data_IF_944147565673
#
_entry.id   IF_944147565673
#
_cell.length_a   1.000
_cell.length_b   1.000
_cell.length_c   1.000
_cell.angle_alpha   90.00
_cell.angle_beta   90.00
_cell.angle_gamma   90.00
#
_symmetry.space_group_name_H-M   'P 1'
#
loop_
_entity.id
_entity.type
_entity.pdbx_description
1 polymer ?
#
# COMPACT_ATOMS: atom_id res chain seq x y z
N UNK A 1 -27.72 14.46 -24.95
CA UNK A 1 -26.52 14.37 -23.89
C UNK A 1 -25.74 15.13 -24.37
N UNK A 2 -24.84 16.39 -23.65
CA UNK A 2 -24.20 16.73 -23.65
C UNK A 2 -22.71 15.94 -24.05
N UNK A 3 -21.72 16.44 -25.11
CA UNK A 3 -20.77 15.37 -25.54
C UNK A 3 -19.31 15.44 -23.84
N UNK A 4 -19.55 16.80 -23.22
CA UNK A 4 -18.77 16.35 -22.05
C UNK A 4 -19.16 15.64 -21.06
N UNK A 5 -20.92 15.89 -20.68
CA UNK A 5 -21.50 15.28 -19.74
C UNK A 5 -21.40 13.84 -19.54
N UNK A 6 -21.49 12.82 -21.09
CA UNK A 6 -21.09 12.37 -21.19
C UNK A 6 -19.61 11.14 -21.20
N UNK A 7 -18.40 12.59 -21.52
CA UNK A 7 -17.15 12.07 -21.69
C UNK A 7 -16.94 12.25 -19.91
N UNK A 8 -17.65 12.63 -18.90
CA UNK A 8 -17.45 12.48 -17.82
C UNK A 8 -18.20 11.45 -17.32
N UNK A 9 -18.98 11.04 -17.36
CA UNK A 9 -19.74 9.99 -17.08
C UNK A 9 -18.95 8.54 -17.38
N UNK A 10 -18.17 8.60 -18.62
CA UNK A 10 -17.15 7.28 -18.64
C UNK A 10 -15.99 7.61 -17.89
N UNK A 11 -15.48 8.56 -17.85
CA UNK A 11 -14.45 9.21 -17.17
C UNK A 11 -14.92 8.46 -15.27
N UNK A 12 -15.63 8.64 -14.77
CA UNK A 12 -16.06 8.23 -13.52
C UNK A 12 -16.16 6.57 -13.35
N UNK A 13 -17.47 6.22 -14.57
CA UNK A 13 -17.24 4.85 -14.72
C UNK A 13 -15.81 3.89 -14.58
N UNK A 14 -15.14 4.55 -15.81
CA UNK A 14 -13.80 3.78 -15.40
C UNK A 14 -12.98 3.97 -14.66
N UNK A 15 -13.12 5.24 -13.71
CA UNK A 15 -12.10 4.71 -12.46
C UNK A 15 -13.02 3.76 -11.59
N UNK A 16 -14.54 4.04 -11.57
CA UNK A 16 -14.74 3.27 -10.23
C UNK A 16 -14.28 1.69 -10.62
N UNK A 17 -14.55 1.08 -12.11
CA UNK A 17 -13.74 -0.02 -12.37
C UNK A 17 -12.73 -0.64 -12.33
N UNK A 18 -12.13 0.00 -12.20
CA UNK A 18 -10.23 -0.26 -11.90
C UNK A 18 -10.28 0.08 -10.28
N UNK A 19 -10.35 1.01 -9.61
CA UNK A 19 -10.97 0.75 -8.12
C UNK A 19 -11.61 0.16 -7.86
N UNK A 20 -12.32 -0.76 -7.95
CA UNK A 20 -13.08 -1.89 -7.86
C UNK A 20 -12.12 -2.82 -7.94
N UNK A 21 -12.02 -3.39 -9.13
CA UNK A 21 -10.88 -4.34 -10.01
C UNK A 21 -9.59 -5.17 -9.07
N UNK A 22 -8.67 -3.45 -9.12
CA UNK A 22 -7.57 -3.64 -7.98
C UNK A 22 -8.06 -4.36 -6.29
N UNK A 23 -9.04 -3.27 -5.94
CA UNK A 23 -9.22 -3.64 -4.78
C UNK A 23 -9.75 -5.18 -4.33
N UNK A 24 -10.68 -5.59 -5.62
CA UNK A 24 -10.76 -6.87 -5.55
C UNK A 24 -10.07 -7.74 -5.15
N UNK A 25 -8.75 -7.67 -6.04
CA UNK A 25 -7.21 -8.39 -6.44
C UNK A 25 -6.90 -8.43 -5.27
N UNK A 26 -6.72 -7.57 -4.37
CA UNK A 26 -5.47 -7.29 -3.30
C UNK A 26 -6.16 -8.33 -2.53
N UNK A 27 -7.48 -8.15 -2.12
CA UNK A 27 -8.21 -9.24 -1.02
C UNK A 27 -7.94 -10.54 -1.54
N UNK A 28 -8.53 -10.59 -3.01
CA UNK A 28 -7.56 -12.38 -3.32
C UNK A 28 -6.85 -12.42 -3.10
N UNK A 29 -5.53 -11.88 -3.11
CA UNK A 29 -4.51 -11.89 -2.72
C UNK A 29 -3.87 -12.18 -1.07
N UNK A 30 -4.33 -11.25 -0.51
CA UNK A 30 -4.79 -11.15 0.95
C UNK A 30 -4.92 -12.36 1.37
N UNK A 31 -6.23 -13.12 1.25
CA UNK A 31 -6.88 -14.66 1.49
C UNK A 31 -5.72 -15.23 0.95
N UNK A 32 -5.47 -15.31 -0.20
CA UNK A 32 -4.64 -16.21 -0.62
C UNK A 32 -3.12 -17.00 0.12
N UNK A 33 -2.54 -15.22 0.95
CA UNK A 33 -1.27 -15.44 1.58
C UNK A 33 -1.79 -16.08 2.61
N UNK A 34 -2.41 -15.18 3.55
CA UNK A 34 -2.97 -16.39 4.82
C UNK A 34 -3.72 -17.73 4.54
N UNK A 35 -4.23 -18.14 4.24
CA UNK A 35 -4.31 -19.50 3.87
C UNK A 35 -3.39 -20.24 3.55
N UNK A 36 -2.34 -19.64 2.52
CA UNK A 36 -1.15 -20.87 2.44
C UNK A 36 0.00 -20.70 4.11
N UNK A 37 -0.14 -19.64 4.32
CA UNK A 37 0.41 -19.38 5.61
C UNK A 37 -0.03 -20.11 6.82
N UNK A 38 -1.29 -20.51 6.96
CA UNK A 38 -1.96 -21.27 7.76
C UNK A 38 -1.61 -23.20 7.09
N UNK A 39 -1.95 -23.29 5.89
CA UNK A 39 -1.57 -24.75 5.35
C UNK A 39 -0.17 -25.10 5.59
N UNK A 40 0.65 -23.91 5.54
CA UNK A 40 2.33 -24.64 5.82
C UNK A 40 2.49 -24.56 7.05
N UNK A 41 1.61 -24.22 7.89
CA UNK A 41 1.67 -23.83 9.24
C UNK A 41 0.87 -25.02 10.01
N UNK A 42 0.42 -25.74 9.51
CA UNK A 42 -0.96 -26.83 9.92
C UNK A 42 -1.54 -26.55 10.95
N UNK A 43 -2.46 -25.15 10.71
CA UNK A 43 -3.27 -24.79 11.09
C UNK A 43 -3.19 -24.20 12.44
N UNK A 44 -1.91 -24.18 13.28
CA UNK A 44 -0.86 -23.43 14.54
C UNK A 44 -0.77 -22.15 13.89
N UNK A 45 -0.86 -21.19 12.67
CA UNK A 45 -0.27 -19.93 12.70
C UNK A 45 -0.73 -18.77 13.10
N UNK A 46 -1.99 -18.51 13.83
CA UNK A 46 -2.90 -17.74 14.06
C UNK A 46 -3.29 -17.93 15.95
N UNK A 47 -2.81 -19.31 16.05
CA UNK A 47 -2.61 -20.11 17.44
C UNK A 47 -1.47 -19.67 18.19
N UNK A 48 -0.43 -19.70 17.62
CA UNK A 48 0.56 -19.15 18.36
C UNK A 48 1.37 -17.87 18.54
N UNK A 49 0.85 -16.49 17.73
CA UNK A 49 0.71 -15.18 17.85
C UNK A 49 -0.01 -14.36 17.95
N UNK A 50 -0.74 -13.63 18.68
CA UNK A 50 -1.69 -12.63 18.11
C UNK A 50 -1.64 -11.58 18.18
N UNK A 51 -0.29 -11.18 18.14
CA UNK A 51 0.47 -10.26 17.31
C UNK A 51 -0.31 -10.35 15.57
N UNK A 52 0.05 -11.35 14.97
CA UNK A 52 -0.14 -12.08 13.33
C UNK A 52 -1.89 -11.99 13.20
N UNK A 53 -2.76 -12.66 14.34
CA UNK A 53 -4.23 -12.21 14.23
C UNK A 53 -4.87 -10.72 14.18
N UNK A 54 -3.99 -10.11 15.04
CA UNK A 54 -4.17 -8.37 15.03
C UNK A 54 -4.06 -7.65 13.85
N UNK A 55 -2.44 -8.01 12.79
CA UNK A 55 -2.38 -7.41 11.71
C UNK A 55 -3.05 -8.21 10.85
N UNK A 56 -3.51 -9.25 10.63
CA UNK A 56 -4.93 -9.70 9.49
C UNK A 56 -6.03 -8.60 10.16
N UNK A 57 -6.32 -8.84 11.10
CA UNK A 57 -7.69 -7.94 11.18
C UNK A 57 -7.70 -6.51 10.82
N UNK A 58 -6.74 -6.16 11.13
CA UNK A 58 -6.29 -4.19 10.55
C UNK A 58 -6.35 -4.39 9.30
N UNK A 59 -5.20 -5.07 8.41
CA UNK A 59 -5.49 -5.03 6.87
C UNK A 59 -6.68 -5.52 6.41
N UNK A 60 -7.41 -6.12 6.91
CA UNK A 60 -8.91 -7.24 6.23
C UNK A 60 -9.96 -6.05 6.21
N UNK A 61 -9.92 -5.29 7.48
CA UNK A 61 -10.49 -4.04 7.76
C UNK A 61 -10.23 -3.19 6.88
N UNK A 62 -9.02 -2.38 6.53
CA UNK A 62 -9.15 -1.79 5.69
C UNK A 62 -9.34 -1.70 4.59
N UNK A 63 -9.37 -2.90 3.89
CA UNK A 63 -9.00 -3.50 2.02
C UNK A 63 -10.37 -3.69 2.04
N UNK A 64 -11.35 -4.06 2.82
CA UNK A 64 -12.61 -4.38 2.81
C UNK A 64 -13.47 -2.60 2.63
N UNK A 65 -13.20 -1.88 3.97
CA UNK A 65 -13.62 -0.58 3.71
C UNK A 65 -13.05 -0.06 2.28
N UNK A 66 -12.14 0.24 1.73
CA UNK A 66 -11.94 0.58 0.32
C UNK A 66 -12.68 0.37 -0.61
N UNK A 67 -12.77 -1.36 -1.25
CA UNK A 67 -13.17 -2.10 -1.56
C UNK A 67 -15.33 -1.69 -1.49
N UNK A 68 -15.89 -2.03 -0.33
CA UNK A 68 -17.17 -1.55 0.19
C UNK A 68 -17.66 -0.29 -0.44
N UNK A 69 -16.45 0.79 -0.32
CA UNK A 69 -16.82 2.27 -0.49
C UNK A 69 -16.37 2.41 -2.16
N UNK A 70 -15.64 1.66 -2.78
CA UNK A 70 -15.63 1.37 -3.84
C UNK A 70 -17.11 1.27 -4.35
N UNK A 71 -17.32 -0.40 -4.67
CA UNK A 71 -18.98 -0.64 -4.66
C UNK A 71 -19.86 0.32 -4.59
N UNK A 72 -20.03 0.79 -3.39
CA UNK A 72 -21.56 1.26 -2.84
C UNK A 72 -21.21 3.33 -3.87
N UNK A 73 -19.94 3.32 -3.83
CA UNK A 73 -19.49 4.70 -4.58
C UNK A 73 -20.22 6.22 -3.33
N UNK A 74 -19.17 5.26 -2.36
CA UNK A 74 -19.57 6.14 -1.17
C UNK A 74 -18.05 6.45 -0.94
N UNK A 75 -17.80 8.09 -0.17
CA UNK A 75 -17.37 8.59 0.73
C UNK A 75 -16.21 8.10 1.54
N UNK A 76 -16.98 6.80 2.10
CA UNK A 76 -16.24 6.16 3.31
C UNK A 76 -15.21 5.30 2.85
N UNK A 77 -14.74 5.19 1.15
CA UNK A 77 -13.73 4.70 0.51
C UNK A 77 -12.42 5.67 1.42
N UNK A 78 -12.30 7.04 1.21
CA UNK A 78 -11.67 7.71 1.65
C UNK A 78 -11.14 7.46 3.37
N UNK A 79 -11.98 6.88 4.09
CA UNK A 79 -11.57 6.30 5.46
C UNK A 79 -10.71 5.26 5.35
N UNK A 80 -11.06 4.55 4.63
CA UNK A 80 -10.34 3.22 4.50
C UNK A 80 -8.83 3.44 3.90
N UNK A 81 -8.69 4.70 2.62
CA UNK A 81 -7.41 5.22 2.00
C UNK A 81 -6.75 5.86 3.36
N UNK A 82 -6.93 6.50 3.89
CA UNK A 82 -6.09 7.10 5.11
C UNK A 82 -5.98 6.29 6.49
N UNK A 83 -6.58 5.42 6.77
CA UNK A 83 -6.21 3.92 7.29
C UNK A 83 -5.26 3.26 6.29
N UNK A 84 -5.33 2.82 5.07
CA UNK A 84 -3.96 2.28 4.67
C UNK A 84 -2.73 3.15 4.50
N UNK A 85 -2.94 4.43 4.19
CA UNK A 85 -1.54 5.11 4.15
C UNK A 85 -1.25 5.45 5.56
N UNK A 86 -1.91 5.81 6.49
CA UNK A 86 -1.38 5.57 7.79
C UNK A 86 -0.67 4.27 8.19
N UNK A 87 -1.40 3.08 8.25
CA UNK A 87 -0.49 1.81 8.27
C UNK A 87 0.59 1.49 7.86
N UNK A 88 0.69 1.88 6.73
CA UNK A 88 1.75 1.85 5.57
C UNK A 88 3.06 2.69 5.97
N UNK A 89 2.80 4.10 6.55
CA UNK A 89 3.44 4.87 6.71
C UNK A 89 4.29 4.56 8.48
N UNK A 90 3.49 3.95 8.97
CA UNK A 90 3.71 3.54 10.52
C UNK A 90 4.68 2.21 10.28
N UNK A 91 4.42 1.35 9.29
CA UNK A 91 5.17 0.26 9.56
C UNK A 91 5.96 0.14 8.85
N UNK A 92 6.54 1.23 8.09
CA UNK A 92 7.56 1.49 6.91
C UNK A 92 8.57 2.36 8.20
N UNK A 93 7.79 3.13 9.33
CA UNK A 93 8.75 4.26 10.14
C UNK A 93 9.19 2.56 11.60
N UNK A 94 8.43 2.01 11.90
CA UNK A 94 8.66 0.86 12.61
C UNK A 94 10.32 -0.27 12.19
N UNK A 95 10.32 -0.14 10.94
CA UNK A 95 11.11 -0.94 10.01
C UNK A 95 12.28 0.04 10.18
N UNK A 96 12.24 1.61 10.08
CA UNK A 96 13.21 2.52 9.69
C UNK A 96 13.76 2.39 11.79
N UNK A 97 13.16 2.39 12.69
CA UNK A 97 13.16 2.96 13.37
C UNK A 97 14.47 1.41 14.40
N UNK A 98 13.54 0.33 13.76
CA UNK A 98 13.78 -1.16 14.24
C UNK A 98 15.33 -1.39 13.46
N UNK A 99 15.92 -1.45 12.25
CA UNK A 99 16.91 -1.86 11.36
C UNK A 99 17.62 -0.57 10.90
N UNK A 100 17.43 0.80 11.57
CA UNK A 100 18.29 1.95 10.81
C UNK A 100 19.77 1.79 11.76
N UNK A 101 19.98 0.87 12.97
CA UNK A 101 21.02 0.58 12.99
C UNK A 101 22.20 -0.48 12.33
N UNK A 102 21.50 -1.19 12.15
CA UNK A 102 22.02 -2.03 11.30
C UNK A 102 22.20 -1.92 9.94
N UNK A 103 21.91 -0.52 9.31
CA UNK A 103 21.74 0.26 7.80
C UNK A 103 23.22 1.39 8.08
N UNK A 104 23.23 1.53 9.21
CA UNK A 104 24.38 2.40 9.37
C UNK A 104 25.52 2.17 9.14
N UNK A 105 25.45 0.99 10.21
CA UNK A 105 26.64 -0.91 10.28
C UNK A 105 26.80 -0.83 9.05
N UNK A 106 25.94 -0.92 7.73
CA UNK A 106 26.07 -1.14 6.57
C UNK A 106 26.73 -0.32 5.63
N UNK A 107 26.53 0.75 6.05
CA UNK A 107 26.83 1.72 4.72
C UNK A 107 28.90 2.43 5.57
N UNK A 108 29.22 1.76 6.30
CA UNK A 108 30.86 1.83 7.05
C UNK A 108 31.63 0.84 6.71
N UNK A 109 31.12 -0.13 5.91
CA UNK A 109 31.76 -0.77 4.94
C UNK A 109 32.24 -0.36 3.50
N UNK A 110 33.14 -1.59 2.84
CA UNK A 110 33.55 -1.30 1.61
C UNK A 110 32.51 -1.20 0.26
N UNK A 111 32.29 0.00 -0.28
CA UNK A 111 31.21 0.30 -1.57
C UNK A 111 30.97 -0.71 -2.17
N UNK A 112 30.17 -1.39 -1.98
CA UNK A 112 29.69 -2.64 -3.25
C UNK A 112 28.23 -2.47 -3.89
N UNK A 113 28.20 -2.85 -5.15
CA UNK A 113 26.75 -2.23 -5.64
C UNK A 113 25.44 -2.60 -4.79
N UNK A 114 26.15 -3.76 -4.16
CA UNK A 114 24.75 -4.23 -3.23
C UNK A 114 24.54 -3.38 -2.23
N UNK A 115 25.11 -2.38 -1.66
CA UNK A 115 24.71 -1.51 -0.88
C UNK A 115 23.99 -0.19 -1.12
N UNK A 116 24.14 0.18 -2.87
CA UNK A 116 23.65 0.96 -3.24
C UNK A 116 22.43 0.96 -3.53
N UNK A 117 21.98 -0.41 -3.59
CA UNK A 117 20.53 -0.87 -3.70
C UNK A 117 19.87 -0.82 -2.22
N UNK A 118 20.69 -1.27 -1.35
CA UNK A 118 20.25 -1.12 -0.22
C UNK A 118 19.67 0.03 0.03
N UNK A 119 21.06 1.27 0.12
CA UNK A 119 20.39 2.81 -0.07
C UNK A 119 19.08 3.42 -0.66
N UNK A 120 18.57 2.61 -1.89
CA UNK A 120 17.59 2.77 -2.47
C UNK A 120 16.43 2.53 -2.06
N UNK A 121 16.81 1.20 -1.66
CA UNK A 121 15.51 0.60 -0.98
C UNK A 121 14.90 1.59 0.30
N UNK A 122 15.99 1.84 1.36
CA UNK A 122 16.08 3.06 2.35
C UNK A 122 15.40 4.35 2.01
N UNK A 123 15.76 4.75 1.33
CA UNK A 123 14.94 6.26 0.77
C UNK A 123 14.09 5.64 0.46
N UNK A 124 13.21 4.46 -0.70
CA UNK A 124 11.98 4.29 -0.60
C UNK A 124 11.01 4.21 0.10
N UNK A 125 11.60 3.38 1.41
CA UNK A 125 10.83 3.31 2.88
C UNK A 125 10.57 4.72 3.45
N UNK A 126 11.68 5.31 3.67
CA UNK A 126 11.48 6.93 4.21
C UNK A 126 10.62 7.78 3.31
N UNK A 127 10.75 7.31 2.02
CA UNK A 127 9.65 7.92 1.35
C UNK A 127 8.39 7.46 1.52
N UNK A 128 8.02 6.56 1.93
CA UNK A 128 6.51 5.91 1.87
C UNK A 128 6.20 6.64 3.45
N UNK A 129 7.16 6.88 4.42
CA UNK A 129 6.37 7.19 5.69
C UNK A 129 6.73 8.81 5.41
N UNK A 130 7.58 9.54 4.59
CA UNK A 130 7.02 10.91 4.33
C UNK A 130 5.77 11.38 3.43
N UNK A 131 5.48 10.56 2.35
CA UNK A 131 4.37 10.87 1.43
C UNK A 131 3.41 10.33 2.20
N UNK A 132 3.41 8.91 2.64
CA UNK A 132 2.48 8.72 3.39
C UNK A 132 1.75 9.97 4.27
N UNK A 133 2.60 10.60 5.30
CA UNK A 133 2.14 11.53 6.29
C UNK A 133 1.25 12.66 5.64
N UNK A 134 2.34 12.76 4.57
CA UNK A 134 1.31 14.13 3.97
C UNK A 134 0.31 14.33 2.94
N UNK A 135 0.43 12.75 2.80
CA UNK A 135 -1.16 12.17 1.63
C UNK A 135 -1.95 11.96 2.56
N UNK A 136 -1.54 11.55 3.84
CA UNK A 136 -3.09 11.55 4.62
C UNK A 136 -3.55 12.80 5.68
N UNK A 137 -2.60 13.69 5.78
CA UNK A 137 -2.98 15.02 6.50
C UNK A 137 -3.84 15.62 4.99
N UNK A 138 -3.18 15.69 3.73
CA UNK A 138 -3.43 16.53 2.71
C UNK A 138 -5.28 15.99 2.21
N UNK A 139 -4.90 14.76 2.21
CA UNK A 139 -6.58 13.80 2.06
C UNK A 139 -7.60 13.90 3.00
N UNK A 140 -7.60 14.26 4.24
CA UNK A 140 -8.15 14.29 5.29
C UNK A 140 -8.55 15.83 5.77
N UNK A 141 -7.44 16.53 5.13
CA UNK A 141 -8.43 18.31 4.97
C UNK A 141 -9.12 18.65 3.78
N UNK A 142 -8.88 18.02 1.96
CA UNK A 142 -9.65 17.73 1.56
C UNK A 142 -10.50 17.00 1.54
N UNK A 143 -10.98 16.21 2.82
CA UNK A 143 -12.10 15.48 2.83
C UNK A 143 -13.20 16.36 4.01
N UNK A 144 -11.81 17.60 4.62
CA UNK A 144 -12.89 18.36 5.56
C UNK A 144 -13.44 19.36 5.00
N UNK A 145 -12.82 19.55 3.25
CA UNK A 145 -13.28 21.12 2.27
C UNK A 145 -12.10 22.28 2.48
N UNK A 146 -11.16 21.55 3.86
CA UNK A 146 -10.34 22.68 4.54
C UNK A 146 -9.19 22.35 3.29
N UNK A 147 -9.27 22.45 2.12
CA UNK A 147 -8.08 22.11 0.95
C UNK A 147 -8.78 21.81 -0.08
N UNK A 148 -8.72 22.52 -1.22
CA UNK A 148 -9.26 22.38 -2.45
C UNK A 148 -8.14 22.12 -3.73
N UNK A 149 -7.36 21.66 -3.69
CA UNK A 149 -6.33 21.42 -4.76
C UNK A 149 -6.59 19.36 -4.81
N UNK A 150 -7.28 19.11 -5.57
CA UNK A 150 -7.04 18.08 -5.94
C UNK A 150 -6.02 17.86 -6.78
N UNK A 151 -5.44 18.08 -7.26
CA UNK A 151 -4.01 17.61 -8.37
C UNK A 151 -3.05 17.42 -7.62
N UNK A 152 -2.75 17.92 -6.21
CA UNK A 152 -1.44 17.69 -4.96
C UNK A 152 -1.40 16.25 -4.80
N UNK A 153 -3.03 16.11 -4.25
CA UNK A 153 -3.58 14.86 -3.92
C UNK A 153 -3.22 13.56 -4.60
N UNK A 154 -3.55 13.75 -5.73
CA UNK A 154 -3.53 12.95 -6.71
C UNK A 154 -1.91 12.58 -7.50
N UNK A 155 -0.89 14.14 -7.05
CA UNK A 155 0.66 13.39 -7.37
C UNK A 155 1.18 12.76 -6.14
N UNK A 156 0.77 13.09 -4.70
CA UNK A 156 1.11 12.30 -3.50
C UNK A 156 0.99 11.10 -3.10
N UNK A 157 -0.45 10.60 -4.50
CA UNK A 157 -1.04 9.60 -3.92
C UNK A 157 -0.07 8.36 -4.84
N UNK A 158 0.15 9.10 -6.32
CA UNK A 158 0.91 8.00 -7.51
C UNK A 158 2.49 7.95 -6.41
N UNK A 159 2.77 9.41 -6.38
CA UNK A 159 4.07 9.15 -5.51
C UNK A 159 4.40 8.25 -4.21
N UNK A 160 3.12 8.16 -3.39
CA UNK A 160 3.18 6.98 -2.44
C UNK A 160 3.40 5.67 -2.80
N UNK A 161 2.41 5.30 -4.33
CA UNK A 161 2.20 4.10 -4.43
C UNK A 161 3.33 3.61 -5.05
N UNK A 162 4.31 4.54 -5.86
CA UNK A 162 5.70 4.36 -6.73
C UNK A 162 7.06 3.73 -5.44
N UNK A 163 7.02 4.80 -4.68
CA UNK A 163 7.71 4.37 -3.35
C UNK A 163 7.49 3.31 -2.46
N UNK A 164 6.00 2.55 -2.52
CA UNK A 164 5.83 2.12 -1.51
C UNK A 164 6.02 0.05 -2.82
N UNK A 165 5.35 0.73 -4.25
CA UNK A 165 6.14 -0.39 -4.93
C UNK A 165 8.05 -0.66 -5.27
N UNK A 166 8.38 0.28 -4.91
CA UNK A 166 10.04 0.30 -4.93
C UNK A 166 10.71 0.12 -3.93
N UNK A 167 9.90 0.10 -2.83
CA UNK A 167 10.31 -0.57 -1.15
C UNK A 167 9.81 -2.11 -0.88
N UNK A 168 8.87 -2.20 -1.92
CA UNK A 168 8.76 -4.13 -1.64
C UNK A 168 9.66 -4.58 -3.11
N UNK A 169 9.95 -4.04 -3.89
CA UNK A 169 10.41 -4.53 -4.91
C UNK A 169 12.04 -4.64 -4.82
N UNK A 170 12.48 -3.69 -4.07
CA UNK A 170 14.08 -3.57 -3.50
C UNK A 170 14.22 -4.49 -2.46
N UNK A 171 13.52 -4.70 -1.85
CA UNK A 171 13.11 -5.67 -0.35
C UNK A 171 13.08 -7.10 -0.96
N UNK A 172 12.55 -7.35 -1.75
CA UNK A 172 12.51 -8.83 -2.83
C UNK A 172 13.20 -8.72 -3.20
N UNK A 173 14.00 -7.73 -4.11
CA UNK A 173 15.30 -8.61 -4.67
C UNK A 173 16.69 -8.57 -3.82
N UNK A 174 16.68 -8.38 -2.24
CA UNK A 174 17.35 -8.16 -1.68
C UNK A 174 17.53 -9.46 -0.62
N UNK A 175 15.92 -10.34 -0.53
CA UNK A 175 15.66 -11.44 0.25
C UNK A 175 16.30 -12.79 -1.39
N UNK A 176 15.83 -12.58 -1.99
CA UNK A 176 16.25 -13.23 -3.28
C UNK A 176 17.75 -13.24 -3.44
N UNK A 177 18.42 -12.21 -3.65
CA UNK A 177 19.60 -11.85 -3.77
C UNK A 177 20.93 -12.85 -1.97
N UNK A 178 20.35 -12.67 -1.26
CA UNK A 178 20.70 -13.63 -0.08
C UNK A 178 20.45 -14.97 -0.06
N UNK A 179 19.66 -15.60 -0.75
CA UNK A 179 19.75 -16.82 -1.22
C UNK A 179 18.38 -17.87 -0.46
N UNK A 180 17.46 -17.00 -0.26
CA UNK A 180 16.43 -17.57 0.68
C UNK A 180 15.65 -18.03 -0.53
N UNK A 181 16.09 -19.49 -1.09
CA UNK A 181 15.24 -19.50 -2.12
C UNK A 181 14.05 -20.35 -1.92
N UNK A 182 13.71 -20.95 -1.15
CA UNK A 182 12.07 -22.30 -1.24
C UNK A 182 10.85 -22.10 -0.24
N UNK A 183 11.01 -20.23 -0.21
CA UNK A 183 9.19 -19.94 0.51
C UNK A 183 8.94 -18.76 -0.32
N UNK A 184 9.73 -18.51 -1.57
CA UNK A 184 9.93 -16.95 -2.55
C UNK A 184 8.50 -16.91 -2.69
N UNK A 185 7.71 -17.38 -3.57
CA UNK A 185 6.26 -17.23 -4.26
C UNK A 185 5.63 -16.61 -3.10
N UNK A 186 5.22 -16.98 -1.60
CA UNK A 186 4.63 -17.22 -0.94
C UNK A 186 4.68 -16.18 0.19
N UNK A 187 5.88 -15.41 0.48
CA UNK A 187 6.04 -14.02 0.75
C UNK A 187 5.58 -12.88 -0.46
N UNK A 188 5.36 -12.97 -1.35
CA UNK A 188 4.89 -12.08 -2.24
C UNK A 188 3.44 -11.49 -2.18
N UNK A 189 2.65 -12.55 -1.56
CA UNK A 189 1.15 -12.20 -2.10
C UNK A 189 1.11 -10.93 -1.49
N UNK A 190 1.13 -10.91 -0.20
CA UNK A 190 0.92 -10.19 1.14
C UNK A 190 1.50 -8.79 0.06
N UNK A 191 2.24 -8.72 0.01
CA UNK A 191 3.38 -7.29 -0.91
C UNK A 191 2.83 -7.01 -2.31
N UNK A 192 2.03 -7.96 -2.65
CA UNK A 192 1.20 -7.36 -4.19
C UNK A 192 -0.17 -7.04 -3.46
N UNK A 193 -0.45 -7.62 -2.90
CA UNK A 193 -2.33 -7.33 -2.06
C UNK A 193 -1.98 -5.75 -1.87
N UNK A 194 -0.72 -5.34 -1.30
CA UNK A 194 -0.62 -3.74 -0.99
C UNK A 194 -0.11 -2.81 -2.02
N UNK A 195 0.49 -3.55 -2.94
CA UNK A 195 0.82 -2.50 -4.43
C UNK A 195 -0.99 -2.67 -5.28
N UNK A 196 -1.34 -3.47 -5.13
CA UNK A 196 -2.70 -3.85 -5.74
C UNK A 196 -3.95 -2.36 -4.74
N UNK A 197 -3.68 -1.98 -4.00
CA UNK A 197 -4.44 -0.97 -2.80
C UNK A 197 -4.02 0.19 -3.40
N UNK A 198 -2.38 0.16 -2.85
CA UNK A 198 -1.55 1.55 -3.28
C UNK A 198 -2.22 2.20 -5.16
N UNK A 199 -2.88 0.75 -5.91
CA UNK A 199 -2.63 1.44 -7.24
C UNK A 199 -4.40 1.84 -7.08
N UNK A 200 -5.31 1.06 -6.28
CA UNK A 200 -6.95 1.16 -6.17
C UNK A 200 -7.27 2.59 -5.43
N UNK A 201 -6.43 2.82 -4.44
CA UNK A 201 -6.17 4.25 -3.97
C UNK A 201 -6.09 5.34 -4.79
N UNK A 202 -5.20 5.37 -6.03
CA UNK A 202 -5.54 6.50 -7.28
C UNK A 202 -6.74 6.55 -7.46
N UNK A 203 -7.51 5.36 -8.64
CA UNK A 203 -8.15 5.70 -9.02
C UNK A 203 -9.94 5.83 -8.32
N UNK A 204 -9.79 5.50 -6.79
CA UNK A 204 -10.92 5.80 -5.88
C UNK A 204 -10.96 6.88 -5.74
N UNK A 205 -9.61 7.52 -5.27
CA UNK A 205 -9.45 9.23 -5.23
C UNK A 205 -9.90 10.15 -6.34
N UNK A 206 -10.11 10.15 -7.49
CA UNK A 206 -9.64 9.86 -9.26
C UNK A 206 -11.66 10.11 -9.07
N UNK A 207 -12.01 9.12 -8.85
CA UNK A 207 -13.52 8.89 -8.60
C UNK A 207 -13.94 9.83 -7.63
N UNK A 208 -13.74 10.05 -6.73
CA UNK A 208 -14.21 10.92 -5.83
C UNK A 208 -13.96 12.34 -5.55
N UNK A 209 -13.32 12.87 -6.46
CA UNK A 209 -13.23 14.01 -7.06
C UNK A 209 -14.09 14.63 -6.51
N UNK A 210 -13.69 15.85 -5.47
CA UNK A 210 -15.32 17.06 -5.76
C UNK A 210 -14.96 18.02 -6.71
N UNK A 211 -16.18 18.12 -7.44
CA UNK A 211 -16.20 18.80 -8.57
C UNK A 211 -16.25 20.62 -7.95
#
# INVERSE_FOLDING_TARGET
MNKAALSEFWYKKHNKVFAVGFSSIALVLFFAYYLTVEILFKWTFFQSDISQLWNFFVYLVVYLIILIGNIRNDSIAYQGILMFVCYKAFDSATTIVRSGRSVIETFQGEWTPLYLLYGISWLAVAGVVFLGIFLYVRSYQYLKGSFNHFIEIRILAILFAVCLFLSISFTLFLVIAGGYSNSIMLFFLLDFADIAIGIATIFTMERLRRN
#
